data_IF_730876297329
#
_entry.id   IF_730876297329
#
_cell.length_a   1.000
_cell.length_b   1.000
_cell.length_c   1.000
_cell.angle_alpha   90.00
_cell.angle_beta   90.00
_cell.angle_gamma   90.00
#
_symmetry.space_group_name_H-M   'P 1'
#
loop_
_entity.id
_entity.type
_entity.pdbx_description
1 polymer ?
#
# COMPACT_ATOMS: atom_id res chain seq x y z
N UNK A 1 44.25 28.12 -38.84
CA UNK A 1 43.01 27.67 -38.73
C UNK A 1 42.98 27.33 -36.99
N UNK A 2 42.18 28.26 -36.52
CA UNK A 2 41.96 28.17 -35.04
C UNK A 2 40.62 27.48 -34.93
N UNK A 3 40.21 26.60 -34.45
CA UNK A 3 38.73 26.17 -34.08
C UNK A 3 38.94 25.91 -32.27
N UNK A 4 37.79 26.82 -32.74
CA UNK A 4 37.06 27.03 -31.08
C UNK A 4 36.05 25.95 -31.11
N UNK A 5 36.09 25.43 -30.00
CA UNK A 5 35.22 24.38 -29.50
C UNK A 5 34.16 24.57 -28.46
N UNK A 6 32.93 24.84 -28.94
CA UNK A 6 32.16 25.39 -28.46
C UNK A 6 31.49 24.34 -27.53
N UNK A 7 31.67 24.64 -25.99
CA UNK A 7 31.17 23.27 -25.38
C UNK A 7 29.48 23.90 -24.75
N UNK A 8 28.37 22.92 -25.53
CA UNK A 8 27.49 22.96 -25.03
C UNK A 8 27.53 22.08 -23.35
N UNK A 9 27.06 22.96 -22.74
CA UNK A 9 26.56 23.06 -21.29
C UNK A 9 25.33 22.49 -21.47
N UNK A 10 25.34 21.18 -21.26
CA UNK A 10 23.44 20.91 -20.70
C UNK A 10 23.74 20.96 -19.26
N UNK A 11 22.36 21.68 -19.56
CA UNK A 11 22.11 22.25 -17.71
C UNK A 11 21.25 21.08 -17.44
N UNK A 12 21.89 20.47 -16.51
CA UNK A 12 21.06 19.15 -15.74
C UNK A 12 19.67 19.98 -14.67
N UNK A 13 18.71 19.28 -15.19
CA UNK A 13 17.99 19.86 -14.62
C UNK A 13 18.11 19.12 -12.86
N UNK A 14 17.31 19.70 -12.21
CA UNK A 14 17.19 19.80 -10.87
C UNK A 14 16.84 18.04 -10.47
N UNK A 15 17.30 16.97 -10.46
CA UNK A 15 16.65 15.77 -10.08
C UNK A 15 15.61 15.99 -8.91
N UNK A 16 14.30 15.98 -9.22
CA UNK A 16 13.38 15.99 -7.75
C UNK A 16 13.84 14.67 -6.81
N UNK A 17 14.27 15.50 -5.56
CA UNK A 17 14.23 14.54 -4.26
C UNK A 17 13.18 13.71 -4.52
N UNK A 18 13.78 11.99 -4.23
CA UNK A 18 12.67 11.46 -3.91
C UNK A 18 12.22 11.02 -2.45
N UNK A 19 11.15 11.48 -2.91
CA UNK A 19 10.18 11.06 -2.23
C UNK A 19 8.89 9.99 -1.47
N UNK A 20 8.85 10.23 0.00
CA UNK A 20 7.58 9.28 0.21
C UNK A 20 6.71 10.26 1.55
N UNK A 21 5.62 9.66 1.17
CA UNK A 21 4.18 10.13 1.50
C UNK A 21 3.44 9.61 2.16
N UNK A 22 3.22 10.00 3.45
CA UNK A 22 2.43 9.06 4.68
C UNK A 22 0.77 9.90 5.23
N UNK A 23 0.17 8.96 4.92
CA UNK A 23 -1.05 9.64 5.48
C UNK A 23 -1.28 9.31 6.65
N UNK A 24 -1.98 10.04 7.51
CA UNK A 24 -1.84 10.90 9.20
C UNK A 24 -3.30 10.82 9.74
N UNK A 25 -3.90 9.54 9.66
CA UNK A 25 -5.29 9.50 10.21
C UNK A 25 -6.01 10.56 11.27
N UNK A 26 -5.23 10.82 12.24
CA UNK A 26 -5.91 11.76 13.23
C UNK A 26 -5.45 13.13 12.89
N UNK A 27 -4.64 13.45 12.39
CA UNK A 27 -4.51 14.58 11.81
C UNK A 27 -4.70 15.26 10.55
N UNK A 28 -6.06 14.60 9.61
CA UNK A 28 -6.46 15.07 8.09
C UNK A 28 -4.69 15.58 7.70
N UNK A 29 -3.97 15.05 7.30
CA UNK A 29 -2.99 15.06 6.44
C UNK A 29 -1.98 13.87 6.41
N UNK A 30 -1.19 14.77 4.60
CA UNK A 30 0.22 13.76 4.49
C UNK A 30 1.22 14.16 4.81
N UNK A 31 2.05 13.58 5.64
CA UNK A 31 3.67 14.06 5.60
C UNK A 31 4.61 13.65 4.70
N UNK A 32 5.31 14.83 4.03
CA UNK A 32 6.44 14.27 2.74
C UNK A 32 7.72 14.03 3.29
N UNK A 33 8.46 13.19 3.13
CA UNK A 33 9.79 12.53 3.88
C UNK A 33 10.89 12.63 2.64
N UNK A 34 11.40 13.37 2.54
CA UNK A 34 12.87 13.61 2.06
C UNK A 34 13.51 12.19 1.69
N UNK A 35 14.09 11.02 0.80
CA UNK A 35 14.58 10.32 1.30
C UNK A 35 16.22 10.21 1.13
N UNK A 36 16.13 11.44 1.12
CA UNK A 36 18.05 11.71 1.08
C UNK A 36 18.14 12.32 2.40
N UNK A 37 17.42 13.28 2.52
CA UNK A 37 17.74 13.94 3.90
C UNK A 37 17.07 13.36 5.09
N UNK A 38 16.18 12.50 5.10
CA UNK A 38 15.15 11.49 5.77
C UNK A 38 14.57 12.13 6.80
N UNK A 39 13.82 13.33 6.42
CA UNK A 39 13.03 14.42 7.12
C UNK A 39 11.92 14.53 6.65
N UNK A 40 11.09 15.34 7.37
CA UNK A 40 9.63 15.80 6.98
C UNK A 40 9.57 16.81 6.35
N UNK A 41 9.85 17.19 4.72
CA UNK A 41 9.99 18.78 4.14
C UNK A 41 8.34 19.18 4.01
N UNK A 42 7.71 18.85 4.05
CA UNK A 42 5.98 19.22 3.81
C UNK A 42 4.78 18.07 4.34
N UNK A 43 4.27 19.18 5.12
CA UNK A 43 2.80 18.49 5.53
C UNK A 43 1.66 18.66 4.68
N UNK A 44 0.98 18.63 4.03
CA UNK A 44 -0.24 18.68 3.18
C UNK A 44 -1.44 18.16 3.88
N UNK A 45 -2.45 19.05 4.03
CA UNK A 45 -4.07 18.61 4.22
C UNK A 45 -4.64 17.82 3.10
N UNK A 46 -5.38 17.50 4.09
CA UNK A 46 -6.09 16.35 2.85
C UNK A 46 -7.70 16.79 3.64
N UNK A 47 -8.74 15.90 3.52
CA UNK A 47 -9.81 15.36 4.09
C UNK A 47 -9.65 14.20 5.61
N UNK A 48 -10.95 14.24 5.93
CA UNK A 48 -10.76 13.56 7.31
C UNK A 48 -10.34 12.26 6.68
N UNK A 49 -9.48 11.64 7.97
CA UNK A 49 -9.61 10.32 8.00
C UNK A 49 -8.17 9.79 7.08
N UNK A 50 -7.15 10.06 6.46
CA UNK A 50 -6.71 10.04 5.44
C UNK A 50 -5.94 8.16 5.68
N UNK A 51 -6.46 7.63 4.81
CA UNK A 51 -5.92 6.19 4.51
C UNK A 51 -4.71 5.61 3.60
N UNK A 52 -5.53 5.03 3.19
CA UNK A 52 -5.36 4.53 1.00
C UNK A 52 -4.49 5.55 0.51
N UNK A 53 -3.26 5.53 0.10
CA UNK A 53 -2.28 6.66 -0.39
C UNK A 53 -1.68 5.53 -2.05
N UNK A 54 -2.10 6.27 -3.33
CA UNK A 54 -1.23 5.73 -4.25
C UNK A 54 -0.70 6.73 -5.54
N UNK A 55 0.39 6.78 -5.53
CA UNK A 55 0.12 7.65 -7.28
C UNK A 55 -0.25 7.29 -8.49
N UNK A 56 -0.24 8.20 -9.01
CA UNK A 56 -0.96 7.50 -10.63
C UNK A 56 0.11 6.84 -10.94
N UNK A 57 0.35 6.16 -11.83
CA UNK A 57 1.16 4.85 -12.87
C UNK A 57 2.26 6.26 -13.51
N UNK A 58 1.71 7.58 -14.31
CA UNK A 58 2.74 8.28 -14.55
C UNK A 58 3.25 9.28 -13.39
N UNK A 59 3.08 9.12 -12.22
CA UNK A 59 3.06 10.27 -11.20
C UNK A 59 2.76 11.97 -11.44
N UNK A 60 1.96 11.53 -12.13
CA UNK A 60 1.16 13.07 -12.68
C UNK A 60 0.23 13.64 -11.27
N UNK A 61 -0.39 12.53 -10.21
CA UNK A 61 -1.16 12.84 -9.47
C UNK A 61 -1.13 11.81 -8.39
N UNK A 62 -1.56 12.19 -7.20
CA UNK A 62 -0.91 11.19 -5.83
C UNK A 62 -3.61 10.62 -5.82
N UNK A 63 -3.43 9.64 -5.41
CA UNK A 63 -4.99 9.18 -4.92
C UNK A 63 -4.73 9.60 -3.50
N UNK A 64 -5.73 9.69 -2.66
CA UNK A 64 -6.15 9.37 -1.01
C UNK A 64 -7.03 9.16 -0.62
N UNK A 65 -7.73 7.49 -0.28
CA UNK A 65 -9.15 7.82 0.64
C UNK A 65 -9.00 8.76 1.62
N UNK A 66 -9.74 9.84 1.29
CA UNK A 66 -10.40 10.20 3.03
C UNK A 66 -11.22 9.46 3.48
N UNK A 67 -11.15 8.66 3.85
CA UNK A 67 -12.20 7.63 4.49
C UNK A 67 -13.44 8.39 5.44
N UNK A 68 -13.51 9.61 6.37
CA UNK A 68 -14.54 9.98 7.15
C UNK A 68 -15.22 10.96 6.04
N UNK A 69 -14.83 11.36 4.65
CA UNK A 69 -15.24 12.08 4.08
C UNK A 69 -15.80 11.55 2.34
N UNK A 70 -15.88 10.16 2.70
CA UNK A 70 -16.71 9.55 1.95
C UNK A 70 -15.70 9.59 0.49
N UNK A 71 -14.78 9.69 0.24
CA UNK A 71 -13.81 10.27 -1.07
C UNK A 71 -12.74 10.18 -1.36
N UNK A 72 -12.30 9.52 -2.75
CA UNK A 72 -10.79 9.52 -2.78
C UNK A 72 -10.66 10.93 -3.79
N UNK A 73 -9.60 12.07 -2.51
CA UNK A 73 -9.03 13.17 -3.08
C UNK A 73 -7.79 12.70 -4.44
N UNK A 74 -7.87 13.66 -5.49
CA UNK A 74 -6.75 13.65 -6.51
C UNK A 74 -6.00 15.02 -5.81
N UNK A 75 -4.59 14.82 -5.90
CA UNK A 75 -3.97 15.96 -5.28
C UNK A 75 -2.74 16.24 -6.10
N UNK A 76 -2.79 17.39 -6.97
CA UNK A 76 -1.20 17.65 -7.35
C UNK A 76 -0.04 17.30 -6.66
N UNK A 77 1.05 16.61 -6.86
CA UNK A 77 1.84 16.74 -6.20
C UNK A 77 3.20 17.29 -5.98
N UNK A 78 2.68 18.32 -6.85
CA UNK A 78 3.84 19.13 -6.82
C UNK A 78 3.35 20.36 -5.95
N UNK A 79 2.25 20.63 -6.27
CA UNK A 79 1.88 22.51 -5.15
C UNK A 79 0.81 21.74 -3.70
N UNK A 80 0.77 20.32 -3.32
CA UNK A 80 0.22 19.70 -3.07
C UNK A 80 -1.05 20.31 -2.65
N UNK A 81 -1.96 20.51 -3.41
CA UNK A 81 -3.30 21.18 -3.63
C UNK A 81 -4.50 19.82 -4.27
N UNK A 82 -5.54 19.85 -3.44
CA UNK A 82 -6.46 19.15 -3.81
C UNK A 82 -7.08 19.36 -5.05
N UNK A 83 -6.83 18.52 -6.30
CA UNK A 83 -7.46 19.00 -7.33
C UNK A 83 -9.24 18.87 -7.72
N UNK A 84 -9.66 17.56 -6.97
CA UNK A 84 -10.62 17.59 -6.90
C UNK A 84 -11.09 15.96 -6.49
N UNK A 85 -12.33 15.40 -6.07
CA UNK A 85 -12.55 14.62 -5.79
C UNK A 85 -13.15 13.44 -6.64
N UNK A 86 -13.15 12.18 -6.31
CA UNK A 86 -13.14 11.23 -7.46
C UNK A 86 -14.39 10.51 -6.19
N UNK A 87 -15.63 10.19 -6.67
CA UNK A 87 -16.67 9.76 -6.32
C UNK A 87 -16.32 7.75 -5.57
N UNK A 88 -16.74 7.97 -4.37
CA UNK A 88 -16.88 6.57 -3.81
C UNK A 88 -17.76 6.28 -2.99
N UNK A 89 -18.02 4.83 -2.11
CA UNK A 89 -19.17 4.41 -1.38
C UNK A 89 -18.39 5.16 -0.49
N UNK A 90 -19.34 4.84 0.97
CA UNK A 90 -19.08 5.22 2.41
C UNK A 90 -17.98 4.42 2.78
N UNK A 91 -17.12 5.53 3.72
CA UNK A 91 -16.23 4.74 4.18
C UNK A 91 -14.55 3.90 3.12
N UNK A 92 -14.63 4.81 2.36
CA UNK A 92 -13.34 4.37 1.36
C UNK A 92 -12.06 4.06 2.27
N UNK A 93 -11.80 2.25 2.33
CA UNK A 93 -10.30 2.35 3.03
C UNK A 93 -9.14 2.38 2.44
N UNK A 94 -9.09 1.28 1.18
CA UNK A 94 -8.33 1.25 0.15
C UNK A 94 -8.32 1.05 -1.29
N UNK A 95 -7.44 0.97 -1.88
CA UNK A 95 -7.63 1.35 -3.23
C UNK A 95 -6.19 0.38 -4.25
N UNK A 96 -6.94 0.33 -5.59
CA UNK A 96 -5.81 0.01 -6.38
C UNK A 96 -6.10 0.49 -7.89
N UNK A 97 -4.78 1.28 -8.65
CA UNK A 97 -5.39 1.95 -9.75
C UNK A 97 -5.13 0.72 -10.84
N UNK A 98 -5.32 0.56 -12.28
CA UNK A 98 -5.27 0.07 -12.60
C UNK A 98 -3.97 0.01 -13.49
N UNK A 99 -3.05 -0.74 -13.98
CA UNK A 99 -1.90 -0.79 -14.78
C UNK A 99 -1.75 0.77 -15.87
N UNK A 100 -3.03 0.78 -16.24
CA UNK A 100 -3.16 2.08 -17.51
C UNK A 100 -3.61 3.15 -17.14
N UNK A 101 -3.72 3.27 -15.78
CA UNK A 101 -4.37 4.36 -14.75
C UNK A 101 -5.57 4.58 -14.88
N UNK A 102 -6.43 4.35 -15.77
CA UNK A 102 -7.82 4.81 -15.84
C UNK A 102 -8.50 4.13 -15.13
N UNK A 103 -8.92 2.81 -14.46
CA UNK A 103 -9.72 2.76 -13.94
C UNK A 103 -9.43 2.83 -12.26
N UNK A 104 -9.64 2.64 -11.06
CA UNK A 104 -9.54 2.97 -9.80
C UNK A 104 -10.72 2.09 -9.30
N UNK A 105 -9.89 1.17 -8.27
CA UNK A 105 -10.75 0.05 -7.83
C UNK A 105 -10.80 0.28 -6.38
N UNK A 106 -11.77 0.65 -5.32
CA UNK A 106 -12.01 0.65 -4.29
C UNK A 106 -12.93 0.22 -2.91
N UNK A 107 -12.36 -0.12 -1.91
CA UNK A 107 -12.85 -1.21 -1.07
C UNK A 107 -13.56 0.14 -0.41
N UNK A 108 -15.13 -0.21 -0.36
CA UNK A 108 -16.07 0.56 0.54
C UNK A 108 -16.46 0.02 1.55
N UNK A 109 -15.73 0.26 3.10
CA UNK A 109 -15.80 -0.84 4.35
C UNK A 109 -17.38 -0.73 4.82
N UNK A 110 -18.31 0.42 4.69
CA UNK A 110 -19.26 0.72 5.78
C UNK A 110 -20.77 0.07 4.44
N UNK A 111 -20.34 0.28 3.33
CA UNK A 111 -21.06 0.01 1.99
C UNK A 111 -21.09 -1.91 1.86
N UNK A 112 -20.42 -2.57 1.72
CA UNK A 112 -19.65 -3.66 1.58
C UNK A 112 -19.77 -3.53 0.14
N UNK A 113 -19.21 -2.91 -0.71
CA UNK A 113 -19.41 -2.89 -1.63
C UNK A 113 -17.55 -2.70 -2.47
N UNK A 114 -17.30 -2.92 -3.84
CA UNK A 114 -16.35 -2.32 -4.65
C UNK A 114 -16.73 -1.34 -5.15
N UNK A 115 -16.41 -0.16 -5.61
CA UNK A 115 -17.06 0.89 -6.36
C UNK A 115 -15.36 0.87 -7.78
N UNK A 116 -16.19 1.21 -8.41
CA UNK A 116 -15.02 1.21 -9.63
C UNK A 116 -15.26 2.37 -10.48
N UNK A 117 -14.19 3.36 -10.26
CA UNK A 117 -14.19 4.86 -10.81
C UNK A 117 -13.40 4.76 -12.39
N UNK A 118 -14.10 5.72 -12.95
CA UNK A 118 -13.01 5.63 -14.21
C UNK A 118 -12.53 7.54 -13.73
N UNK A 119 -11.10 6.97 -13.78
CA UNK A 119 -10.07 8.34 -12.99
C UNK A 119 -10.49 9.85 -14.28
N UNK A 120 -10.64 9.60 -15.58
CA UNK A 120 -10.28 10.52 -16.17
C UNK A 120 -11.71 11.17 -16.28
N UNK A 121 -12.86 10.61 -16.67
CA UNK A 121 -14.36 11.01 -16.79
C UNK A 121 -14.68 11.46 -15.51
N UNK A 122 -14.29 10.85 -14.04
CA UNK A 122 -14.55 11.10 -12.84
C UNK A 122 -16.14 10.30 -12.63
N UNK A 123 -16.27 9.39 -13.12
CA UNK A 123 -17.95 8.44 -13.10
C UNK A 123 -17.30 7.17 -12.10
N UNK A 124 -18.32 6.90 -11.48
CA UNK A 124 -18.58 5.53 -10.98
C UNK A 124 -18.79 4.62 -12.78
N UNK A 125 -18.33 3.39 -12.49
CA UNK A 125 -18.39 2.56 -13.68
C UNK A 125 -19.55 1.21 -13.12
N UNK A 126 -18.94 0.94 -12.02
CA UNK A 126 -19.38 -0.40 -11.61
C UNK A 126 -19.53 -0.31 -9.92
N UNK A 127 -20.36 -0.88 -9.46
CA UNK A 127 -20.54 -1.30 -7.96
C UNK A 127 -20.85 -2.60 -7.65
N UNK A 128 -19.81 -3.24 -6.88
CA UNK A 128 -19.37 -4.76 -7.08
C UNK A 128 -19.86 -5.48 -5.43
N UNK A 129 -21.11 -5.71 -4.97
CA UNK A 129 -21.41 -6.34 -3.95
C UNK A 129 -20.38 -7.36 -3.67
N UNK A 130 -19.27 -7.29 -2.34
CA UNK A 130 -18.76 -8.46 -1.30
C UNK A 130 -18.58 -8.64 -0.29
N UNK A 131 -18.08 -8.77 0.57
CA UNK A 131 -18.25 -9.24 2.19
C UNK A 131 -18.18 -8.11 3.09
N UNK A 132 -19.02 -8.00 3.85
CA UNK A 132 -18.71 -7.23 4.72
C UNK A 132 -17.61 -6.68 4.97
N UNK A 133 -17.56 -5.16 5.35
CA UNK A 133 -16.16 -4.55 5.81
C UNK A 133 -15.17 -4.79 4.75
N UNK A 134 -15.23 -4.41 3.67
CA UNK A 134 -13.87 -4.61 2.67
C UNK A 134 -12.87 -3.34 2.75
N UNK A 135 -11.68 -3.98 3.02
CA UNK A 135 -10.66 -2.85 2.88
C UNK A 135 -9.12 -3.77 2.31
N UNK A 136 -9.00 -4.02 2.15
CA UNK A 136 -7.69 -4.77 0.93
C UNK A 136 -8.36 -4.46 -0.41
N UNK A 137 -7.18 -4.27 -1.12
CA UNK A 137 -7.29 -3.95 -2.58
C UNK A 137 -6.05 -4.38 -3.26
N UNK A 138 -6.06 -4.99 -4.46
CA UNK A 138 -5.51 -5.06 -5.32
C UNK A 138 -5.78 -5.21 -7.23
N UNK A 139 -5.03 -5.24 -7.80
CA UNK A 139 -5.12 -5.05 -9.53
C UNK A 139 -3.83 -5.94 -10.24
N UNK A 140 -4.13 -7.19 -10.99
CA UNK A 140 -2.76 -7.71 -11.44
C UNK A 140 -2.36 -7.09 -12.15
N UNK A 141 -0.83 -7.51 -12.51
CA UNK A 141 -0.04 -6.34 -13.30
C UNK A 141 -0.76 -6.29 -15.06
N UNK A 142 -1.48 -7.41 -15.20
CA UNK A 142 -1.81 -7.62 -16.56
C UNK A 142 -3.66 -6.47 -16.41
N UNK A 143 -3.95 -5.88 -15.56
CA UNK A 143 -5.22 -5.47 -15.60
C UNK A 143 -6.00 -5.96 -15.82
N UNK A 144 -6.08 -7.16 -15.04
CA UNK A 144 -7.14 -8.66 -15.55
C UNK A 144 -8.05 -8.95 -14.45
N UNK A 145 -7.69 -8.61 -13.22
CA UNK A 145 -8.16 -8.96 -12.20
C UNK A 145 -7.90 -8.70 -11.17
N UNK A 146 -9.21 -8.07 -10.34
CA UNK A 146 -9.07 -7.54 -8.71
C UNK A 146 -9.67 -7.95 -7.82
N UNK A 147 -8.57 -8.07 -6.79
CA UNK A 147 -9.32 -8.27 -5.43
C UNK A 147 -9.61 -7.43 -4.52
N UNK A 148 -10.44 -7.72 -3.53
CA UNK A 148 -11.14 -7.14 -2.35
C UNK A 148 -10.65 -8.18 -1.41
N UNK A 149 -10.49 -7.60 -0.12
CA UNK A 149 -10.53 -8.85 0.83
C UNK A 149 -11.68 -7.96 1.84
N UNK A 150 -12.21 -9.15 2.57
CA UNK A 150 -13.69 -8.19 3.33
C UNK A 150 -13.05 -9.00 4.97
N UNK A 151 -12.96 -8.01 5.58
CA UNK A 151 -12.87 -8.29 7.18
C UNK A 151 -13.10 -8.96 7.83
N UNK A 152 -14.50 -8.81 7.91
CA UNK A 152 -15.97 -9.40 8.52
C UNK A 152 -15.56 -10.89 8.32
N UNK A 153 -16.11 -10.91 6.88
CA UNK A 153 -16.53 -12.20 5.97
C UNK A 153 -15.56 -13.19 6.04
N UNK A 154 -14.17 -12.83 6.34
CA UNK A 154 -13.11 -13.61 5.71
C UNK A 154 -12.50 -14.07 4.51
N UNK A 155 -12.83 -13.06 3.59
CA UNK A 155 -12.58 -13.83 2.02
C UNK A 155 -11.70 -12.66 1.62
N UNK A 156 -10.98 -13.25 0.70
CA UNK A 156 -10.94 -12.04 -1.12
C UNK A 156 -11.77 -12.94 -2.31
N UNK A 157 -11.93 -11.42 -2.60
CA UNK A 157 -13.32 -12.18 -3.64
C UNK A 157 -12.39 -11.39 -5.23
N UNK A 158 -12.75 -12.19 -6.02
CA UNK A 158 -11.96 -12.05 -7.43
C UNK A 158 -12.85 -11.43 -8.13
N UNK A 159 -12.35 -10.22 -8.56
CA UNK A 159 -13.25 -9.78 -9.52
C UNK A 159 -12.91 -9.35 -11.34
N UNK A 160 -13.08 -10.16 -12.17
CA UNK A 160 -13.19 -10.31 -13.27
C UNK A 160 -13.31 -8.27 -13.50
N UNK A 161 -11.82 -7.58 -14.09
CA UNK A 161 -12.06 -6.16 -14.72
C UNK A 161 -12.78 -5.97 -15.62
N UNK A 162 -12.76 -6.83 -16.92
CA UNK A 162 -13.70 -6.65 -17.70
C UNK A 162 -15.37 -6.33 -17.92
N UNK A 163 -15.61 -7.25 -16.96
CA UNK A 163 -17.28 -7.87 -16.69
C UNK A 163 -17.78 -6.91 -15.47
N UNK A 164 -16.66 -6.48 -14.48
CA UNK A 164 -16.61 -5.80 -13.48
C UNK A 164 -17.69 -7.12 -12.27
N UNK A 165 -17.37 -8.22 -12.40
CA UNK A 165 -18.64 -9.72 -11.96
C UNK A 165 -17.60 -10.28 -11.13
N UNK A 166 -17.75 -10.96 -10.14
CA UNK A 166 -16.91 -11.88 -9.36
C UNK A 166 -16.87 -12.97 -10.01
N UNK A 167 -15.66 -13.35 -9.89
CA UNK A 167 -15.60 -15.05 -10.54
C UNK A 167 -15.36 -15.81 -9.75
N UNK A 168 -15.08 -15.26 -8.43
CA UNK A 168 -14.63 -16.59 -7.71
C UNK A 168 -14.44 -16.28 -5.94
N UNK A 169 -15.07 -16.31 -5.12
CA UNK A 169 -14.68 -16.30 -3.49
C UNK A 169 -13.85 -17.13 -2.80
N UNK A 170 -12.79 -16.97 -2.38
CA UNK A 170 -11.64 -17.58 -1.37
C UNK A 170 -11.46 -16.95 0.00
N UNK A 171 -11.97 -18.24 1.31
CA UNK A 171 -11.75 -18.02 2.34
C UNK A 171 -10.51 -17.40 2.93
N UNK A 172 -10.17 -16.66 3.59
CA UNK A 172 -8.90 -16.16 4.39
C UNK A 172 -8.49 -16.80 5.80
N UNK A 173 -8.08 -16.44 6.64
CA UNK A 173 -7.98 -16.71 7.87
C UNK A 173 -8.64 -15.25 8.98
N UNK A 174 -8.95 -15.07 9.54
CA UNK A 174 -9.89 -13.99 10.44
C UNK A 174 -9.17 -12.76 9.82
N UNK A 175 -10.34 -11.97 9.89
CA UNK A 175 -9.56 -10.50 9.49
C UNK A 175 -9.11 -9.88 8.17
N UNK A 176 -9.12 -9.86 6.97
CA UNK A 176 -7.69 -9.80 6.00
C UNK A 176 -7.73 -8.48 5.47
N UNK A 177 -6.65 -7.92 6.12
CA UNK A 177 -6.27 -6.84 5.64
C UNK A 177 -5.78 -6.17 4.58
N UNK A 178 -5.06 -6.95 3.89
CA UNK A 178 -4.37 -6.42 2.50
C UNK A 178 -3.98 -7.68 1.74
N UNK A 179 -4.14 -7.45 0.43
CA UNK A 179 -3.78 -8.32 -1.07
C UNK A 179 -2.69 -7.90 -1.61
N UNK A 180 -1.92 -8.51 -2.32
CA UNK A 180 -1.16 -8.17 -3.26
C UNK A 180 -0.76 -9.35 -4.44
N UNK A 181 -0.53 -8.75 -5.52
CA UNK A 181 0.12 -9.99 -6.63
C UNK A 181 1.06 -9.88 -6.74
N UNK A 182 1.88 -10.91 -6.84
CA UNK A 182 3.32 -11.40 -6.66
C UNK A 182 3.95 -12.28 -7.45
N UNK A 183 4.96 -12.63 -7.87
CA UNK A 183 5.76 -13.05 -8.53
C UNK A 183 5.12 -13.13 -10.10
N UNK A 184 5.41 -11.91 -10.53
CA UNK A 184 4.89 -11.20 -11.68
C UNK A 184 3.09 -11.87 -11.90
N UNK A 185 2.09 -11.41 -10.94
CA UNK A 185 0.95 -11.97 -11.08
C UNK A 185 0.15 -13.69 -10.86
N UNK A 186 1.31 -14.74 -10.79
CA UNK A 186 1.09 -16.04 -10.49
C UNK A 186 0.71 -15.93 -8.95
N UNK A 187 0.98 -15.47 -7.96
CA UNK A 187 0.46 -15.46 -6.35
C UNK A 187 0.07 -14.54 -6.19
N UNK A 188 -1.34 -14.88 -5.51
CA UNK A 188 -1.92 -13.18 -4.74
C UNK A 188 -1.58 -13.74 -3.47
N UNK A 189 -0.90 -12.87 -2.81
CA UNK A 189 -0.83 -13.21 -1.01
C UNK A 189 -1.81 -12.04 -0.60
N UNK A 190 -2.17 -12.70 0.83
CA UNK A 190 -3.55 -11.80 1.50
C UNK A 190 -2.95 -12.18 2.85
N UNK A 191 -2.85 -10.96 3.79
CA UNK A 191 -2.78 -11.18 5.00
C UNK A 191 -3.68 -10.95 6.09
N UNK A 192 -4.00 -12.43 7.00
CA UNK A 192 -5.49 -12.29 7.94
C UNK A 192 -4.56 -11.35 9.31
N UNK A 193 -5.37 -10.38 9.84
CA UNK A 193 -4.48 -9.91 10.95
C UNK A 193 -5.04 -10.35 12.29
N UNK A 194 -6.29 -10.86 12.62
CA UNK A 194 -6.48 -11.42 13.44
C UNK A 194 -5.54 -13.43 13.20
N UNK A 195 -6.31 -13.33 11.82
CA UNK A 195 -5.93 -15.18 12.22
C UNK A 195 -4.06 -15.15 12.01
N UNK A 196 -3.32 -13.74 11.93
CA UNK A 196 -1.73 -14.52 12.62
C UNK A 196 -1.40 -14.76 11.40
N UNK A 197 -1.82 -14.71 10.06
CA UNK A 197 -1.17 -15.44 9.11
C UNK A 197 -1.33 -14.83 7.24
N UNK A 198 0.08 -15.14 6.45
CA UNK A 198 -0.44 -15.02 4.98
C UNK A 198 -0.88 -15.69 4.51
N UNK A 199 -1.88 -15.85 3.44
CA UNK A 199 -2.33 -17.27 3.17
C UNK A 199 -1.89 -16.78 1.52
N UNK A 200 -1.31 -18.11 0.74
CA UNK A 200 -0.46 -17.31 -0.50
C UNK A 200 -1.69 -18.54 -1.57
N UNK A 201 -2.00 -17.70 -2.55
CA UNK A 201 -3.07 -17.97 -3.32
C UNK A 201 -2.55 -18.41 -4.47
N UNK A 202 -2.57 -19.62 -5.73
CA UNK A 202 -2.32 -19.55 -6.78
C UNK A 202 -2.97 -18.81 -7.15
N UNK A 203 -2.91 -18.28 -8.41
CA UNK A 203 -3.87 -16.93 -9.26
C UNK A 203 -4.56 -17.52 -10.30
N UNK A 204 -4.32 -18.76 -10.90
CA UNK A 204 -4.96 -20.00 -11.70
C UNK A 204 -6.41 -20.58 -11.25
N UNK A 205 -5.48 -21.00 -10.64
CA UNK A 205 -6.90 -22.20 -9.93
C UNK A 205 -7.69 -21.55 -8.62
N UNK A 206 -7.29 -20.30 -8.30
CA UNK A 206 -7.51 -19.49 -6.38
C UNK A 206 -7.59 -20.57 -5.62
N UNK A 207 -6.81 -21.65 -5.85
CA UNK A 207 -6.39 -22.83 -4.34
C UNK A 207 -5.71 -21.95 -3.16
N UNK A 208 -5.40 -22.12 -2.46
CA UNK A 208 -4.06 -22.29 -1.49
C UNK A 208 -3.08 -23.04 -1.77
N UNK A 209 -1.95 -21.77 -2.04
CA UNK A 209 -0.46 -22.75 -2.42
C UNK A 209 0.27 -22.93 -0.87
N UNK A 210 0.44 -22.31 0.06
CA UNK A 210 1.09 -22.19 1.50
C UNK A 210 0.22 -21.22 2.38
N UNK A 211 0.51 -20.98 3.71
CA UNK A 211 0.15 -20.49 4.65
C UNK A 211 1.27 -19.61 5.32
N UNK A 212 1.65 -19.00 5.75
CA UNK A 212 2.69 -18.13 6.21
C UNK A 212 2.26 -17.71 7.70
N UNK A 213 3.13 -18.45 8.48
CA UNK A 213 2.68 -18.10 10.30
C UNK A 213 3.97 -17.47 10.87
N UNK A 214 3.93 -16.33 11.71
CA UNK A 214 4.98 -15.30 12.02
C UNK A 214 5.21 -15.65 13.84
N UNK A 215 5.73 -16.94 14.26
CA UNK A 215 6.37 -17.15 15.51
C UNK A 215 7.56 -16.00 15.92
N UNK A 216 6.88 -15.33 17.03
CA UNK A 216 8.00 -14.76 17.75
C UNK A 216 7.97 -14.60 19.20
N UNK A 217 9.57 -14.99 19.28
CA UNK A 217 9.50 -15.23 20.79
C UNK A 217 9.98 -13.88 21.99
N UNK A 218 8.92 -14.48 22.57
CA UNK A 218 8.62 -13.89 23.91
C UNK A 218 7.06 -12.72 23.51
N UNK A 219 6.54 -13.04 22.60
CA UNK A 219 5.26 -12.25 22.43
C UNK A 219 4.05 -12.87 22.13
N UNK A 220 3.33 -12.87 22.90
CA UNK A 220 1.69 -14.28 22.30
C UNK A 220 1.42 -14.03 20.46
N UNK A 221 1.07 -15.08 20.65
CA UNK A 221 0.27 -15.49 19.30
C UNK A 221 -0.93 -14.18 18.85
N UNK A 222 -1.77 -14.01 19.33
CA UNK A 222 -2.91 -13.46 19.21
C UNK A 222 -1.97 -11.50 18.76
N UNK A 223 -1.47 -11.45 19.42
CA UNK A 223 -0.42 -9.94 18.74
C UNK A 223 0.38 -9.89 17.95
N UNK A 224 0.93 -11.06 17.11
CA UNK A 224 1.58 -10.93 15.69
C UNK A 224 0.33 -11.14 15.19
N UNK A 225 0.21 -9.76 14.57
CA UNK A 225 -1.04 -9.59 13.20
C UNK A 225 -0.29 -9.31 12.69
N UNK A 226 -0.13 -9.66 10.95
CA UNK A 226 0.21 -9.60 10.25
C UNK A 226 -0.99 -8.49 8.97
N UNK A 227 -0.19 -7.73 8.54
CA UNK A 227 -1.19 -6.20 7.72
C UNK A 227 -0.24 -5.95 6.58
N UNK A 228 -0.13 -4.87 6.07
CA UNK A 228 0.60 -4.46 5.05
C UNK A 228 2.24 -4.88 4.95
N UNK A 229 2.40 -5.25 3.53
CA UNK A 229 3.80 -6.32 3.27
C UNK A 229 4.18 -5.81 1.74
N UNK A 230 4.98 -5.41 1.60
CA UNK A 230 6.01 -5.18 0.44
C UNK A 230 7.14 -6.23 -0.10
N UNK A 231 7.50 -6.23 -1.65
CA UNK A 231 8.52 -7.25 -1.85
C UNK A 231 9.52 -6.06 -3.00
N UNK A 232 10.65 -7.09 -2.52
CA UNK A 232 11.78 -6.35 -3.24
C UNK A 232 11.68 -6.56 -4.75
N UNK A 233 12.42 -5.70 -5.48
CA UNK A 233 12.15 -5.90 -6.96
C UNK A 233 12.30 -7.34 -7.49
N UNK A 234 13.15 -8.02 -6.86
CA UNK A 234 13.27 -9.50 -7.38
C UNK A 234 12.32 -10.63 -6.78
N UNK A 235 11.22 -9.84 -5.99
CA UNK A 235 10.31 -10.78 -5.28
C UNK A 235 10.88 -11.74 -4.68
N UNK A 236 11.67 -11.76 -4.06
CA UNK A 236 12.54 -12.78 -3.52
C UNK A 236 12.04 -12.61 -1.88
N UNK A 237 12.12 -11.18 -1.39
CA UNK A 237 12.45 -11.39 -0.49
C UNK A 237 10.69 -10.11 0.04
N UNK A 238 9.80 -10.50 1.22
CA UNK A 238 8.90 -9.77 1.15
C UNK A 238 9.22 -9.13 3.01
N UNK A 239 8.85 -8.11 3.52
CA UNK A 239 8.74 -7.78 4.79
C UNK A 239 7.01 -7.43 4.83
N UNK A 240 6.94 -7.85 5.82
CA UNK A 240 5.59 -8.16 6.91
C UNK A 240 5.65 -7.60 7.84
N UNK A 241 4.38 -6.33 7.71
CA UNK A 241 4.14 -5.61 9.10
C UNK A 241 3.34 -6.44 9.99
N UNK A 242 3.78 -6.70 11.45
CA UNK A 242 3.26 -7.63 12.77
C UNK A 242 2.82 -6.09 13.91
N UNK A 243 1.89 -5.89 13.20
CA UNK A 243 0.98 -4.76 13.99
C UNK A 243 1.16 -4.20 14.87
N UNK A 244 0.42 -5.40 16.28
CA UNK A 244 0.80 -4.99 17.39
C UNK A 244 1.58 -5.54 18.40
N UNK A 245 2.66 -6.25 17.65
CA UNK A 245 4.03 -6.90 17.73
C UNK A 245 5.15 -5.87 17.66
N UNK A 246 4.59 -4.62 17.02
CA UNK A 246 5.85 -3.58 16.88
C UNK A 246 6.95 -4.21 16.05
N UNK A 247 6.95 -5.47 14.98
CA UNK A 247 8.03 -5.69 14.04
C UNK A 247 7.56 -5.84 12.75
N UNK A 248 8.74 -6.19 11.94
CA UNK A 248 8.74 -6.41 10.72
C UNK A 248 8.77 -7.75 10.73
N UNK A 249 8.29 -8.32 9.98
CA UNK A 249 9.07 -9.79 9.55
C UNK A 249 9.61 -10.01 8.06
N UNK A 250 10.84 -10.80 8.07
CA UNK A 250 11.33 -10.83 6.97
C UNK A 250 11.37 -12.24 5.93
N UNK A 251 10.67 -12.16 5.21
CA UNK A 251 10.31 -13.53 4.58
C UNK A 251 10.57 -13.95 3.10
N UNK A 252 11.63 -15.43 2.98
CA UNK A 252 11.98 -15.38 1.63
C UNK A 252 10.99 -16.11 0.83
N UNK A 253 10.18 -15.14 -0.17
CA UNK A 253 9.20 -15.25 -1.19
C UNK A 253 9.19 -16.85 -1.71
N UNK A 254 10.14 -17.28 -2.17
CA UNK A 254 10.38 -18.84 -2.55
C UNK A 254 10.09 -19.97 -2.01
N UNK A 255 10.27 -19.91 -0.74
CA UNK A 255 10.00 -20.72 0.18
C UNK A 255 9.11 -20.90 1.45
N UNK A 256 8.26 -19.45 1.52
CA UNK A 256 7.70 -18.91 2.86
C UNK A 256 8.39 -18.88 4.05
N UNK A 257 9.58 -18.95 4.76
CA UNK A 257 10.56 -19.04 5.39
C UNK A 257 10.53 -17.80 5.58
N UNK A 258 10.05 -17.84 7.35
CA UNK A 258 10.72 -16.36 7.73
C UNK A 258 11.63 -16.38 8.25
N UNK A 259 12.61 -15.72 8.13
CA UNK A 259 14.22 -15.64 8.20
C UNK A 259 14.42 -14.67 9.00
N UNK A 260 13.99 -13.66 9.53
CA UNK A 260 14.61 -12.40 10.06
C UNK A 260 13.33 -11.82 10.92
N UNK A 261 13.62 -10.74 11.94
CA UNK A 261 12.39 -9.86 12.58
C UNK A 261 13.24 -8.34 12.63
N UNK A 262 12.54 -7.77 12.16
CA UNK A 262 13.02 -6.15 12.60
C UNK A 262 12.49 -5.28 13.69
N UNK A 263 12.74 -5.37 15.09
CA UNK A 263 12.41 -4.19 16.01
C UNK A 263 11.79 -2.59 15.17
N UNK A 264 10.19 -2.41 14.85
CA UNK A 264 10.30 -1.00 14.63
C UNK A 264 9.41 -0.30 15.89
N UNK A 265 8.36 1.10 15.28
CA UNK A 265 7.87 1.60 15.90
C UNK A 265 6.43 1.06 16.52
N UNK A 266 5.91 2.22 17.30
CA UNK A 266 4.44 1.24 18.25
C UNK A 266 3.42 0.95 17.30
N UNK A 267 2.43 -0.30 16.94
CA UNK A 267 1.41 -0.71 16.27
C UNK A 267 1.62 -0.14 14.68
N UNK A 268 2.48 -0.74 13.89
CA UNK A 268 2.96 -0.68 12.20
C UNK A 268 2.08 -1.36 11.25
N UNK A 269 1.91 -0.63 10.41
CA UNK A 269 0.81 -0.77 9.62
C UNK A 269 1.22 -0.96 7.71
N UNK A 270 1.46 -0.13 7.07
CA UNK A 270 1.69 -0.19 5.20
C UNK A 270 3.41 0.60 5.64
N UNK A 271 3.75 -0.09 4.90
CA UNK A 271 5.03 0.58 4.56
C UNK A 271 5.81 0.71 2.69
N UNK A 272 6.49 1.87 2.55
CA UNK A 272 6.82 1.95 1.35
C UNK A 272 8.09 2.11 0.89
N UNK A 273 8.75 1.06 -0.55
CA UNK A 273 10.16 1.47 -0.86
C UNK A 273 10.56 2.75 -1.56
N UNK A 274 12.27 2.87 -1.19
CA UNK A 274 12.88 4.22 -2.05
C UNK A 274 12.43 4.25 -3.26
N UNK A 275 12.87 4.70 -3.73
CA UNK A 275 12.40 4.25 -5.67
C UNK A 275 13.43 2.97 -5.68
N UNK A 276 14.63 3.20 -5.31
CA UNK A 276 16.39 2.78 -5.62
C UNK A 276 15.91 1.53 -4.67
N UNK A 277 14.71 1.17 -3.77
CA UNK A 277 14.60 -0.30 -3.14
C UNK A 277 15.55 -0.65 -1.99
N UNK A 278 16.30 0.54 -1.66
CA UNK A 278 17.60 0.77 -0.59
C UNK A 278 16.97 0.47 0.42
N UNK A 279 16.18 1.39 0.76
CA UNK A 279 16.01 2.06 2.08
C UNK A 279 13.63 1.67 1.96
N UNK A 280 13.44 1.39 3.15
CA UNK A 280 12.48 0.57 3.52
C UNK A 280 11.50 1.54 4.59
N UNK A 281 10.63 2.34 4.59
CA UNK A 281 9.66 3.52 4.87
C UNK A 281 8.39 2.81 5.65
N UNK A 282 8.49 2.68 6.72
CA UNK A 282 7.23 1.39 7.52
C UNK A 282 6.52 2.75 8.51
N UNK A 283 5.61 2.75 8.12
CA UNK A 283 4.47 3.99 9.38
C UNK A 283 4.12 2.88 10.13
N UNK A 284 4.48 3.60 11.32
CA UNK A 284 4.06 2.85 13.01
C UNK A 284 2.80 3.70 13.77
N UNK A 285 1.93 3.72 13.49
CA UNK A 285 0.39 4.15 13.95
C UNK A 285 0.35 4.68 15.15
N UNK A 286 0.69 4.17 16.50
CA UNK A 286 0.56 4.60 17.82
C UNK A 286 1.56 5.30 18.44
N UNK A 287 3.20 4.93 17.96
CA UNK A 287 4.30 6.05 18.00
C UNK A 287 3.92 7.55 17.28
N UNK A 288 3.23 7.38 16.09
CA UNK A 288 3.04 8.60 15.64
C UNK A 288 4.89 8.79 14.61
N UNK A 289 5.03 7.95 14.13
CA UNK A 289 6.43 7.90 13.45
C UNK A 289 6.79 6.92 12.59
N UNK A 290 7.19 7.36 11.00
CA UNK A 290 8.07 5.95 10.15
C UNK A 290 9.53 5.77 10.85
N UNK A 291 10.13 4.33 10.67
CA UNK A 291 10.83 3.40 10.92
C UNK A 291 11.49 3.48 9.13
N UNK A 292 12.35 3.66 9.18
CA UNK A 292 13.75 3.91 7.86
C UNK A 292 14.54 2.19 8.24
N UNK A 293 14.18 1.82 7.28
CA UNK A 293 14.87 0.03 7.28
C UNK A 293 15.98 0.15 6.17
N UNK A 294 17.20 -0.13 6.24
CA UNK A 294 18.02 -0.91 5.01
C UNK A 294 18.26 -1.80 5.09
N UNK A 295 17.57 -2.31 3.73
CA UNK A 295 16.66 -3.24 3.49
C UNK A 295 17.87 -4.60 3.07
N UNK A 296 19.06 -4.31 2.66
CA UNK A 296 20.07 -4.87 2.60
C UNK A 296 20.66 -5.34 4.09
N UNK A 297 20.68 -4.52 4.78
CA UNK A 297 21.24 -5.34 6.18
C UNK A 297 20.11 -5.21 6.97
N UNK A 298 18.71 -5.54 6.91
CA UNK A 298 17.60 -6.14 7.19
C UNK A 298 17.59 -4.95 9.24
N UNK A 299 17.90 -3.91 8.64
CA UNK A 299 18.06 -3.36 9.90
C UNK A 299 17.30 -1.59 10.26
N UNK A 300 16.68 -1.15 10.75
CA UNK A 300 16.01 -0.15 11.74
C UNK A 300 17.43 0.82 11.67
N UNK A 301 17.87 2.11 10.92
CA UNK A 301 18.76 2.86 10.85
C UNK A 301 17.71 4.04 11.58
N UNK A 302 16.91 4.20 11.28
CA UNK A 302 16.39 6.03 11.65
C UNK A 302 15.17 5.95 11.79
N UNK A 303 14.14 6.61 13.12
CA UNK A 303 13.11 7.30 13.36
C UNK A 303 12.72 8.34 12.49
N UNK A 304 11.90 8.74 11.88
CA UNK A 304 11.30 10.39 11.47
C UNK A 304 9.98 10.01 12.21
N UNK A 305 9.65 12.07 12.73
CA UNK A 305 8.01 11.86 13.22
C UNK A 305 7.35 12.39 12.13
N UNK A 306 6.26 12.46 12.19
CA UNK A 306 5.06 12.74 11.00
C UNK A 306 4.20 12.96 12.29
N UNK A 307 2.70 12.74 11.32
CA UNK A 307 1.47 13.34 12.11
C UNK A 307 1.36 12.05 12.91
N UNK A 308 -0.38 12.46 13.69
CA UNK A 308 -0.71 11.32 14.35
C UNK A 308 -1.34 10.20 13.63
N UNK A 309 -1.16 8.98 14.40
CA UNK A 309 -1.53 7.70 13.53
C UNK A 309 -1.29 7.58 11.69
N UNK A 310 -0.21 7.58 11.60
CA UNK A 310 0.52 7.14 10.65
C UNK A 310 0.28 5.99 9.91
N UNK A 311 -0.61 5.61 8.46
CA UNK A 311 -1.12 4.68 8.10
C UNK A 311 -0.54 4.26 6.86
N UNK A 312 -0.63 4.71 5.65
CA UNK A 312 -0.62 4.61 4.59
C UNK A 312 0.81 5.12 3.69
N UNK A 313 1.57 4.21 2.77
CA UNK A 313 2.69 5.01 2.00
C UNK A 313 2.97 4.99 1.17
N UNK A 314 3.32 6.42 0.32
CA UNK A 314 3.07 5.86 -1.31
C UNK A 314 4.94 6.69 -1.32
N UNK A 315 5.28 6.04 -2.69
CA UNK A 315 6.64 6.77 -3.37
C UNK A 315 6.69 7.07 -4.51
N UNK A 316 7.18 8.68 -4.43
CA UNK A 316 7.14 9.56 -5.81
C UNK A 316 8.27 9.19 -6.19
N UNK A 317 8.59 9.37 -7.48
CA UNK A 317 10.20 9.42 -7.96
C UNK A 317 10.36 11.11 -8.10
#
# INVERSE_FOLDING_TARGET
MRFAALALLMAALPAQAAEIWVTNEKDDTISVIDVDRLEVTRTIPTGERPRGITFAPDHSVVYVCASDSDTVQVIDPVSGKILHDLPSGEDPEQFAVSPDGKLLYIANEDDAITTVVDTETRHVIAQIDVGIEPEGMAVSPEGKIAVTTSETTNMAHWIDTGTHKLFANTLVDARPRHAEFVKHGTELWVSAEIGGTVTVFDVATQTEKAKIAFPLKGVHPDRVQPVGFELTADEKTAFVALGPANHLAVVNAETYAVEDYILVGRRVWHMAFSPDKRLLFVTNGVSGDVTVVDVAKRKAIKTIKVGRFPWGAATRL
#
